data_IF_231028487578
#
_entry.id   IF_231028487578
#
_cell.length_a   1.000
_cell.length_b   1.000
_cell.length_c   1.000
_cell.angle_alpha   90.00
_cell.angle_beta   90.00
_cell.angle_gamma   90.00
#
_symmetry.space_group_name_H-M   'P 1'
#
loop_
_entity.id
_entity.type
_entity.pdbx_description
1 polymer ?
#
# COMPACT_ATOMS: atom_id res chain seq x y z
N UNK A 1 -47.15 -65.96 -8.76
CA UNK A 1 -45.50 -67.08 -8.30
C UNK A 1 -44.55 -66.21 -9.29
N UNK A 2 -43.71 -65.40 -8.49
CA UNK A 2 -42.48 -64.95 -9.21
C UNK A 2 -41.45 -66.49 -9.25
N UNK A 3 -41.28 -66.74 -10.55
CA UNK A 3 -40.45 -67.12 -10.61
C UNK A 3 -38.97 -67.36 -10.37
N UNK A 4 -38.65 -68.38 -9.96
CA UNK A 4 -37.04 -68.29 -9.26
C UNK A 4 -35.91 -67.96 -10.25
N UNK A 5 -36.08 -66.99 -11.39
CA UNK A 5 -35.49 -66.42 -12.04
C UNK A 5 -34.62 -65.04 -11.70
N UNK A 6 -34.95 -64.76 -10.87
CA UNK A 6 -34.36 -63.46 -9.90
C UNK A 6 -33.41 -63.93 -8.77
N UNK A 7 -33.65 -64.45 -8.60
CA UNK A 7 -32.96 -65.31 -7.22
C UNK A 7 -31.35 -65.40 -7.39
N UNK A 8 -29.75 -64.29 -7.14
CA UNK A 8 -28.80 -64.92 -6.93
C UNK A 8 -28.56 -66.24 -6.22
N UNK A 9 -27.52 -67.01 -7.38
CA UNK A 9 -26.95 -68.44 -7.08
C UNK A 9 -25.72 -68.52 -6.59
N UNK A 10 -25.47 -69.37 -5.34
CA UNK A 10 -24.18 -69.22 -4.76
C UNK A 10 -23.92 -71.01 -4.90
N UNK A 11 -22.37 -70.86 -4.59
CA UNK A 11 -21.93 -72.04 -4.66
C UNK A 11 -22.64 -72.55 -3.45
N UNK A 12 -22.36 -74.41 -3.37
CA UNK A 12 -22.35 -75.27 -2.60
C UNK A 12 -21.52 -75.37 -1.56
N UNK A 13 -21.30 -75.57 -0.26
CA UNK A 13 -19.95 -75.99 0.36
C UNK A 13 -19.61 -77.18 -0.16
N UNK A 14 -18.21 -77.34 -0.49
CA UNK A 14 -17.60 -78.78 -0.98
C UNK A 14 -18.59 -79.74 0.09
N UNK A 15 -18.99 -81.05 -1.08
CA UNK A 15 -19.21 -82.10 -0.52
C UNK A 15 -19.05 -83.03 -1.33
N UNK A 16 -17.78 -84.33 -0.85
CA UNK A 16 -17.39 -85.46 -1.61
C UNK A 16 -15.87 -84.87 -2.28
N UNK A 17 -15.42 -85.57 -3.10
CA UNK A 17 -13.63 -85.56 -3.71
C UNK A 17 -13.85 -84.37 -4.70
N UNK A 18 -14.37 -83.56 -3.94
CA UNK A 18 -13.22 -81.90 -4.96
C UNK A 18 -13.35 -81.75 -6.28
N UNK A 19 -14.13 -82.38 -6.89
CA UNK A 19 -13.63 -81.80 -8.44
C UNK A 19 -15.15 -81.53 -8.90
N UNK A 20 -16.33 -80.89 -8.09
CA UNK A 20 -17.57 -80.41 -8.94
C UNK A 20 -18.37 -79.34 -7.97
N UNK A 21 -17.88 -78.56 -8.55
CA UNK A 21 -18.48 -77.67 -7.66
C UNK A 21 -20.30 -77.07 -8.25
N UNK A 22 -21.37 -77.79 -7.33
CA UNK A 22 -23.00 -77.05 -7.47
C UNK A 22 -22.81 -76.24 -6.92
N UNK A 23 -24.53 -75.20 -7.46
CA UNK A 23 -24.75 -73.68 -7.17
C UNK A 23 -26.37 -73.88 -6.62
N UNK A 24 -26.69 -73.58 -5.46
CA UNK A 24 -27.80 -73.20 -5.01
C UNK A 24 -28.14 -71.64 -4.88
N UNK A 25 -29.77 -71.93 -5.15
CA UNK A 25 -30.36 -70.52 -4.77
C UNK A 25 -30.04 -69.79 -3.42
N UNK A 26 -29.87 -68.36 -3.28
CA UNK A 26 -29.75 -68.37 -1.89
C UNK A 26 -30.99 -68.39 -0.92
N UNK A 27 -30.85 -68.69 -0.04
CA UNK A 27 -31.83 -68.62 0.95
C UNK A 27 -32.40 -67.22 1.33
N UNK A 28 -33.94 -66.84 2.19
CA UNK A 28 -34.44 -65.49 2.25
C UNK A 28 -33.46 -64.81 3.35
N UNK A 29 -33.05 -65.49 4.41
CA UNK A 29 -32.20 -65.35 5.34
C UNK A 29 -30.42 -64.29 4.39
N UNK A 30 -30.15 -65.19 3.80
CA UNK A 30 -28.63 -64.87 2.86
C UNK A 30 -29.13 -63.74 1.94
N UNK A 31 -30.50 -63.77 1.23
CA UNK A 31 -30.64 -62.61 0.83
C UNK A 31 -30.38 -61.46 2.01
N UNK A 32 -31.27 -61.46 2.67
CA UNK A 32 -31.81 -60.28 3.84
C UNK A 32 -30.28 -59.93 4.26
N UNK A 33 -29.05 -60.50 4.76
CA UNK A 33 -27.79 -60.44 4.66
C UNK A 33 -26.58 -59.80 3.53
N UNK A 34 -27.07 -59.78 2.80
CA UNK A 34 -26.63 -59.50 1.60
C UNK A 34 -27.44 -57.74 1.45
N UNK A 35 -28.74 -57.71 1.06
CA UNK A 35 -29.34 -56.48 1.26
C UNK A 35 -28.71 -56.16 2.70
N UNK A 36 -28.47 -56.28 3.77
CA UNK A 36 -28.13 -55.55 5.09
C UNK A 36 -26.72 -54.97 4.56
N UNK A 37 -25.67 -55.88 4.34
CA UNK A 37 -24.23 -55.40 3.12
C UNK A 37 -24.66 -54.35 2.59
N UNK A 38 -25.56 -54.17 1.51
CA UNK A 38 -25.51 -53.34 0.62
C UNK A 38 -26.02 -52.33 1.35
N UNK A 39 -26.94 -52.01 1.87
CA UNK A 39 -27.20 -50.85 2.39
C UNK A 39 -26.59 -50.54 3.49
N UNK A 40 -25.55 -51.02 4.11
CA UNK A 40 -24.60 -50.66 5.25
C UNK A 40 -23.20 -49.65 3.98
N UNK A 41 -23.11 -50.37 2.77
CA UNK A 41 -22.32 -50.41 1.87
C UNK A 41 -22.34 -48.71 1.36
N UNK A 42 -24.12 -48.72 0.97
CA UNK A 42 -24.07 -47.60 -0.28
C UNK A 42 -24.24 -46.34 1.41
N UNK A 43 -25.12 -46.90 2.38
CA UNK A 43 -25.12 -45.66 3.56
C UNK A 43 -23.23 -45.74 3.98
N UNK A 44 -22.21 -45.91 3.36
CA UNK A 44 -21.06 -45.99 3.78
C UNK A 44 -20.52 -44.92 2.40
N UNK A 45 -20.72 -45.32 1.17
CA UNK A 45 -20.57 -44.18 0.37
C UNK A 45 -21.77 -42.75 0.02
N UNK A 46 -23.08 -43.04 0.62
CA UNK A 46 -23.63 -41.79 1.04
C UNK A 46 -23.15 -40.78 2.17
N UNK A 47 -22.08 -41.51 3.14
CA UNK A 47 -21.33 -40.55 3.95
C UNK A 47 -20.31 -39.69 3.12
N UNK A 48 -19.52 -41.03 2.32
CA UNK A 48 -18.32 -40.42 1.57
C UNK A 48 -18.35 -39.11 0.92
N UNK A 49 -19.55 -39.30 0.07
CA UNK A 49 -19.99 -38.32 -0.40
C UNK A 49 -20.40 -36.67 -0.07
N UNK A 50 -20.99 -37.34 1.24
CA UNK A 50 -21.62 -35.76 2.10
C UNK A 50 -20.08 -35.76 2.28
N UNK A 51 -18.98 -36.47 2.95
CA UNK A 51 -18.00 -36.11 3.35
C UNK A 51 -17.40 -34.88 2.04
N UNK A 52 -17.19 -35.46 0.86
CA UNK A 52 -16.82 -35.07 -0.02
C UNK A 52 -17.39 -33.48 -0.31
N UNK A 53 -18.66 -33.26 -0.56
CA UNK A 53 -19.66 -32.44 -0.63
C UNK A 53 -19.11 -31.42 0.31
N UNK A 54 -18.95 -31.70 1.46
CA UNK A 54 -18.46 -30.80 3.03
C UNK A 54 -17.23 -30.53 2.82
N UNK A 55 -16.14 -31.07 1.98
CA UNK A 55 -15.02 -30.44 1.17
C UNK A 55 -15.10 -29.43 0.89
N UNK A 56 -16.03 -29.66 -0.84
CA UNK A 56 -16.20 -28.96 -1.54
C UNK A 56 -17.32 -27.72 -0.88
N UNK A 57 -17.78 -27.93 -0.22
CA UNK A 57 -18.43 -26.47 0.16
C UNK A 57 -17.48 -25.98 1.35
N UNK A 58 -16.47 -26.62 2.09
CA UNK A 58 -15.59 -26.02 2.36
C UNK A 58 -14.43 -25.40 1.54
N UNK A 59 -14.18 -26.08 0.82
CA UNK A 59 -13.44 -24.95 -0.46
C UNK A 59 -14.05 -23.75 -1.43
N UNK A 60 -15.59 -24.01 -1.44
CA UNK A 60 -16.46 -22.93 -1.68
C UNK A 60 -17.10 -21.74 -0.69
N UNK A 61 -16.51 -22.30 0.61
CA UNK A 61 -16.89 -21.06 1.65
C UNK A 61 -15.98 -19.94 1.53
N UNK A 62 -16.20 -19.13 1.39
CA UNK A 62 -15.15 -17.24 1.21
C UNK A 62 -14.12 -17.74 2.28
N UNK A 63 -12.77 -18.02 1.72
CA UNK A 63 -11.72 -18.38 2.72
C UNK A 63 -12.03 -16.91 3.66
N UNK A 64 -12.23 -17.33 4.41
CA UNK A 64 -12.11 -15.89 6.12
C UNK A 64 -11.01 -15.57 5.34
N UNK A 65 -11.02 -14.20 5.27
CA UNK A 65 -9.69 -13.31 5.12
C UNK A 65 -8.44 -14.20 6.06
N UNK A 66 -7.55 -14.95 4.97
CA UNK A 66 -6.27 -15.45 5.67
C UNK A 66 -5.53 -14.29 6.32
N UNK A 67 -5.65 -14.63 7.86
CA UNK A 67 -4.67 -13.27 8.38
C UNK A 67 -2.94 -13.71 8.40
N UNK A 68 -2.82 -14.24 7.37
CA UNK A 68 -1.39 -14.53 6.75
C UNK A 68 -1.04 -13.77 5.37
N UNK A 69 -1.92 -13.67 4.54
CA UNK A 69 -1.76 -12.98 3.56
C UNK A 69 -1.43 -10.87 3.39
N UNK A 70 -0.20 -11.36 2.45
CA UNK A 70 0.51 -9.81 2.11
C UNK A 70 0.14 -9.34 0.76
N UNK A 71 0.50 -8.26 0.45
CA UNK A 71 0.35 -7.41 -0.99
C UNK A 71 1.63 -7.72 -1.70
N UNK A 72 2.59 -7.40 -1.33
CA UNK A 72 3.99 -7.88 -1.44
C UNK A 72 5.04 -8.34 -1.15
N UNK A 73 5.76 -9.43 -1.16
CA UNK A 73 7.05 -10.08 -0.73
C UNK A 73 8.40 -10.07 -1.43
N UNK A 74 9.25 -10.27 -0.74
CA UNK A 74 10.82 -10.36 -1.55
C UNK A 74 10.04 -11.69 -2.28
N UNK A 75 10.85 -11.56 -3.14
CA UNK A 75 10.61 -13.46 -4.17
C UNK A 75 12.05 -14.03 -4.01
N UNK A 76 12.91 -13.65 -2.80
CA UNK A 76 13.83 -14.59 -2.25
C UNK A 76 13.17 -15.56 -1.37
N UNK A 77 12.03 -15.11 -0.95
CA UNK A 77 11.04 -15.80 0.47
C UNK A 77 10.53 -17.33 -0.70
N UNK A 78 10.08 -17.99 0.32
CA UNK A 78 9.86 -19.17 -0.38
C UNK A 78 8.27 -19.08 -0.40
N UNK A 79 7.69 -20.24 -1.33
CA UNK A 79 6.60 -20.02 -0.90
C UNK A 79 6.07 -20.16 0.72
N UNK A 80 4.58 -19.39 0.65
CA UNK A 80 3.95 -19.61 1.83
C UNK A 80 4.55 -18.27 2.96
N UNK A 81 5.63 -18.50 2.85
CA UNK A 81 6.42 -17.20 3.83
C UNK A 81 7.05 -16.17 3.64
N UNK A 82 5.68 -15.39 4.38
CA UNK A 82 6.21 -14.04 4.28
C UNK A 82 6.68 -12.98 5.19
N UNK A 83 7.74 -13.82 5.60
CA UNK A 83 8.74 -12.86 7.05
C UNK A 83 10.29 -13.61 6.72
N UNK A 84 11.21 -12.68 6.49
CA UNK A 84 12.30 -13.41 6.64
C UNK A 84 13.03 -13.70 7.97
N UNK A 85 13.08 -15.02 8.35
CA UNK A 85 13.92 -15.64 9.11
C UNK A 85 15.27 -16.07 9.40
N UNK A 86 15.60 -15.06 10.14
CA UNK A 86 17.25 -15.83 10.28
C UNK A 86 17.04 -16.03 11.99
N UNK A 87 17.94 -16.57 12.12
CA UNK A 87 18.24 -17.18 13.67
C UNK A 87 18.70 -16.16 14.71
N UNK A 88 19.97 -15.32 13.54
CA UNK A 88 20.41 -13.81 14.17
C UNK A 88 19.20 -12.82 14.33
N UNK A 89 18.16 -12.99 13.93
CA UNK A 89 17.45 -11.51 13.80
C UNK A 89 17.61 -10.75 12.61
N UNK A 90 18.48 -10.84 11.54
CA UNK A 90 19.24 -10.02 10.93
C UNK A 90 18.06 -10.41 9.42
N UNK A 91 18.03 -8.63 8.83
CA UNK A 91 17.19 -9.21 7.58
C UNK A 91 17.92 -8.34 6.62
N UNK A 92 17.95 -8.60 5.14
CA UNK A 92 18.94 -8.47 4.37
C UNK A 92 18.64 -7.18 3.69
N UNK A 93 19.26 -5.89 3.68
CA UNK A 93 18.80 -5.27 2.27
C UNK A 93 18.83 -5.65 1.17
N UNK A 94 17.47 -5.87 0.35
CA UNK A 94 16.87 -5.61 -0.80
C UNK A 94 16.94 -5.16 -1.78
N UNK A 95 17.15 -5.16 -3.09
CA UNK A 95 16.49 -4.12 -4.04
C UNK A 95 14.87 -4.76 -4.71
N UNK A 96 14.87 -3.45 -4.80
CA UNK A 96 13.10 -3.33 -4.95
C UNK A 96 12.96 -4.46 -5.99
N UNK A 97 13.70 -4.33 -7.24
CA UNK A 97 13.87 -5.51 -8.16
C UNK A 97 13.16 -7.23 -7.71
N UNK A 98 13.65 -7.61 -6.37
CA UNK A 98 13.11 -8.25 -5.64
C UNK A 98 11.85 -8.77 -5.34
N UNK A 99 11.01 -7.83 -5.44
CA UNK A 99 9.45 -7.37 -4.58
C UNK A 99 8.50 -7.29 -5.75
N UNK A 100 9.37 -6.80 -7.11
CA UNK A 100 8.24 -6.62 -8.29
C UNK A 100 8.97 -5.16 -8.86
N UNK A 101 8.31 -4.53 -9.82
CA UNK A 101 8.71 -3.99 -11.01
C UNK A 101 7.89 -2.97 -10.27
N UNK A 102 8.46 -1.80 -10.72
CA UNK A 102 8.34 -0.24 -10.65
C UNK A 102 8.40 0.82 -12.11
N UNK A 103 6.93 1.23 -12.37
CA UNK A 103 6.74 2.24 -13.09
C UNK A 103 6.99 3.76 -12.33
N UNK A 104 7.41 4.62 -13.30
CA UNK A 104 7.68 5.82 -12.53
C UNK A 104 6.75 6.80 -13.35
N UNK A 105 5.55 7.66 -13.02
CA UNK A 105 4.84 8.28 -13.76
C UNK A 105 5.06 10.01 -13.14
N UNK A 106 5.34 10.68 -13.93
CA UNK A 106 4.77 12.32 -13.33
C UNK A 106 4.22 13.03 -14.75
N UNK A 107 3.59 14.55 -13.86
CA UNK A 107 2.93 15.45 -14.78
C UNK A 107 3.47 16.80 -14.21
N UNK A 108 3.87 17.45 -15.10
CA UNK A 108 4.09 19.00 -15.22
C UNK A 108 3.32 20.40 -15.32
N UNK A 109 2.12 19.70 -16.09
CA UNK A 109 1.54 20.56 -16.30
C UNK A 109 -0.21 20.40 -16.67
N UNK A 110 -0.89 21.01 -15.71
CA UNK A 110 -2.78 20.97 -15.66
C UNK A 110 -3.01 21.94 -16.51
N UNK A 111 -4.13 20.92 -17.32
CA UNK A 111 -5.20 20.86 -18.19
C UNK A 111 -6.41 22.53 -17.41
N UNK A 112 -6.96 22.38 -18.42
CA UNK A 112 -7.78 23.49 -18.38
C UNK A 112 -8.93 23.26 -16.70
N UNK A 113 -9.04 21.81 -16.81
CA UNK A 113 -9.98 21.20 -15.38
C UNK A 113 -9.40 21.47 -14.41
N UNK A 114 -7.51 21.56 -14.06
CA UNK A 114 -6.99 21.42 -13.49
C UNK A 114 -5.98 20.11 -13.28
N UNK A 115 -6.60 19.34 -13.99
CA UNK A 115 -5.75 17.58 -14.27
C UNK A 115 -4.86 17.66 -14.70
N UNK A 116 -3.85 16.93 -13.85
CA UNK A 116 -2.61 17.15 -14.36
C UNK A 116 -2.42 15.66 -15.18
N UNK A 117 -1.73 15.41 -16.14
CA UNK A 117 -1.46 14.50 -16.68
C UNK A 117 -0.12 13.64 -16.29
N UNK A 118 -0.58 12.65 -16.36
CA UNK A 118 1.08 11.96 -15.94
C UNK A 118 1.20 10.93 -17.21
N UNK A 119 2.76 11.53 -17.00
CA UNK A 119 3.81 10.92 -18.44
C UNK A 119 4.76 9.64 -17.61
N UNK A 120 4.80 8.73 -18.62
CA UNK A 120 6.07 8.12 -18.09
C UNK A 120 7.93 8.25 -17.90
N UNK A 121 7.87 8.59 -16.72
CA UNK A 121 9.65 9.20 -16.55
C UNK A 121 10.46 7.65 -16.59
N UNK A 122 10.25 6.54 -16.44
CA UNK A 122 10.39 5.02 -16.19
C UNK A 122 9.56 3.69 -15.63
N UNK A 123 10.55 2.56 -15.85
CA UNK A 123 9.53 1.39 -15.72
C UNK A 123 9.70 0.20 -17.15
N UNK A 124 9.83 -0.53 -16.51
CA UNK A 124 9.90 -2.01 -17.57
C UNK A 124 8.42 -1.92 -18.23
N UNK A 125 7.82 -2.14 -19.19
CA UNK A 125 7.34 -2.13 -20.43
C UNK A 125 6.06 -1.86 -19.53
N UNK A 126 5.14 -0.82 -19.83
CA UNK A 126 3.58 -0.50 -19.28
C UNK A 126 2.64 -1.78 -19.47
N UNK A 127 2.47 -2.45 -18.64
CA UNK A 127 1.37 -3.79 -19.22
C UNK A 127 0.44 -3.14 -20.25
N UNK A 128 0.00 -4.02 -21.01
CA UNK A 128 -1.11 -3.99 -22.44
C UNK A 128 -2.41 -3.74 -21.11
N UNK A 129 -3.24 -2.36 -21.87
CA UNK A 129 -4.97 -2.46 -21.27
C UNK A 129 -4.54 -2.08 -19.96
N UNK A 130 -3.18 -1.30 -19.37
CA UNK A 130 -2.98 -0.42 -18.07
C UNK A 130 -4.04 0.80 -18.52
N UNK A 131 -4.04 1.69 -19.67
CA UNK A 131 -4.66 2.59 -20.17
C UNK A 131 -3.68 3.73 -19.73
N UNK A 132 -4.32 5.28 -19.24
CA UNK A 132 -4.02 6.81 -18.90
C UNK A 132 -4.12 6.57 -17.51
N UNK A 133 -3.08 8.14 -16.86
CA UNK A 133 -3.56 8.40 -15.49
C UNK A 133 -3.24 9.90 -15.85
N UNK A 134 -4.43 10.78 -14.76
CA UNK A 134 -4.01 12.07 -14.29
C UNK A 134 -3.85 12.06 -12.71
N UNK A 135 -3.76 12.63 -12.05
CA UNK A 135 -4.01 13.54 -11.01
C UNK A 135 -4.77 14.63 -11.05
N UNK A 136 -5.51 14.63 -9.83
CA UNK A 136 -6.74 15.94 -10.17
C UNK A 136 -7.56 15.89 -8.78
N UNK A 137 -8.84 16.74 -8.52
CA UNK A 137 -9.28 16.80 -7.32
C UNK A 137 -8.86 18.62 -6.83
N UNK A 138 -9.27 18.95 -5.45
CA UNK A 138 -8.38 20.29 -5.07
C UNK A 138 -7.28 21.28 -4.71
N UNK A 139 -7.19 20.09 -4.57
CA UNK A 139 -5.26 20.07 -4.53
C UNK A 139 -4.36 20.82 -5.78
N UNK A 140 -5.35 20.64 -7.06
CA UNK A 140 -4.93 20.81 -8.31
C UNK A 140 -5.31 21.88 -9.27
N UNK A 141 -7.07 22.26 -8.33
CA UNK A 141 -7.57 23.41 -9.08
C UNK A 141 -7.10 24.77 -9.12
N UNK A 142 -6.05 25.30 -8.13
CA UNK A 142 -5.37 26.34 -8.15
C UNK A 142 -4.07 26.17 -8.61
N UNK A 143 -3.67 25.77 -9.54
CA UNK A 143 -2.50 25.46 -9.82
C UNK A 143 -2.51 26.09 -11.47
N UNK A 144 -1.20 27.45 -11.35
CA UNK A 144 -1.36 28.47 -12.83
C UNK A 144 -0.64 27.66 -13.40
N UNK A 145 -1.59 27.53 -14.67
CA UNK A 145 -0.64 27.05 -15.94
C UNK A 145 0.41 27.72 -16.16
N UNK A 146 1.65 27.09 -15.82
CA UNK A 146 3.34 27.07 -15.67
C UNK A 146 3.70 27.05 -16.97
N UNK A 147 3.53 28.47 -18.20
CA UNK A 147 4.58 29.09 -19.37
C UNK A 147 5.87 28.82 -18.38
N UNK A 148 6.74 27.85 -18.45
CA UNK A 148 7.98 27.85 -18.23
C UNK A 148 8.90 27.46 -19.39
N UNK A 149 9.82 28.31 -19.72
CA UNK A 149 10.59 28.30 -21.03
C UNK A 149 12.01 27.99 -20.27
N UNK A 150 12.15 27.06 -18.93
CA UNK A 150 13.30 26.37 -18.32
C UNK A 150 13.50 25.48 -18.84
N UNK A 151 14.50 25.27 -18.80
CA UNK A 151 15.69 23.77 -19.33
C UNK A 151 14.77 22.36 -18.42
N UNK A 152 14.65 22.84 -17.56
CA UNK A 152 14.17 21.43 -16.77
C UNK A 152 12.93 22.30 -15.57
N UNK A 153 11.30 21.86 -16.01
CA UNK A 153 10.54 22.07 -15.09
C UNK A 153 10.56 21.49 -14.15
N UNK A 154 10.06 21.43 -12.64
CA UNK A 154 9.41 20.68 -11.72
C UNK A 154 8.21 20.11 -12.23
N UNK A 155 8.57 19.13 -11.36
CA UNK A 155 6.94 18.25 -11.68
C UNK A 155 5.69 18.47 -10.63
N UNK A 156 4.52 18.95 -10.91
CA UNK A 156 3.15 19.31 -10.64
C UNK A 156 3.20 17.66 -9.68
N UNK A 157 3.05 16.54 -10.42
CA UNK A 157 2.81 15.25 -9.69
C UNK A 157 3.97 14.37 -10.04
N UNK A 158 4.29 13.60 -9.10
CA UNK A 158 4.87 12.41 -8.86
C UNK A 158 4.28 11.30 -8.55
N UNK A 159 3.90 10.13 -9.16
CA UNK A 159 3.44 8.91 -8.94
C UNK A 159 4.38 7.56 -8.73
N UNK A 160 4.34 6.69 -8.16
CA UNK A 160 5.69 5.69 -8.16
C UNK A 160 4.46 4.86 -8.27
N UNK A 161 4.57 3.69 -9.40
CA UNK A 161 3.25 2.59 -9.04
C UNK A 161 4.09 1.32 -9.08
N UNK A 162 3.94 0.37 -8.26
CA UNK A 162 4.60 -0.94 -7.95
C UNK A 162 3.91 -2.31 -8.47
N UNK A 163 4.66 -2.84 -9.50
CA UNK A 163 3.91 -4.18 -9.88
C UNK A 163 3.89 -5.11 -8.76
N UNK A 164 3.58 -5.67 -7.74
CA UNK A 164 4.37 -6.75 -7.17
C UNK A 164 4.66 -8.50 -8.00
N UNK A 165 5.69 -8.84 -7.92
CA UNK A 165 5.72 -10.29 -8.58
C UNK A 165 4.85 -11.10 -8.83
N UNK A 166 4.90 -11.82 -9.65
CA UNK A 166 3.90 -12.42 -10.24
C UNK A 166 4.38 -14.04 -9.49
N UNK A 167 4.37 -14.18 -8.23
CA UNK A 167 5.30 -15.53 -7.76
C UNK A 167 4.66 -16.55 -7.72
N UNK A 168 2.96 -16.53 -8.14
CA UNK A 168 2.22 -17.82 -7.76
C UNK A 168 1.76 -18.29 -6.50
N UNK A 169 2.07 -17.54 -5.49
CA UNK A 169 2.78 -17.72 -4.12
C UNK A 169 1.68 -17.65 -3.36
N UNK A 170 0.72 -18.60 -2.32
CA UNK A 170 -0.06 -18.91 -1.33
C UNK A 170 -0.28 -17.71 -0.44
N UNK A 171 0.76 -16.66 -0.32
CA UNK A 171 0.52 -16.20 1.02
C UNK A 171 0.14 -14.50 0.00
N UNK A 172 0.23 -14.63 -0.96
CA UNK A 172 -0.31 -13.26 -1.67
C UNK A 172 -2.22 -13.50 -1.53
N UNK A 173 -2.34 -11.71 -1.23
CA UNK A 173 -3.45 -11.63 -1.77
C UNK A 173 -4.35 -11.95 -2.64
N UNK A 174 -5.70 -12.43 -3.06
CA UNK A 174 -6.20 -12.74 -4.39
C UNK A 174 -6.58 -11.00 -4.40
N UNK A 175 -7.25 -10.63 -5.96
CA UNK A 175 -8.14 -9.85 -6.23
C UNK A 175 -9.35 -9.53 -5.76
N UNK A 176 -10.42 -10.69 -5.25
CA UNK A 176 -11.32 -10.72 -4.37
C UNK A 176 -11.22 -9.91 -2.91
N UNK A 177 -10.29 -10.73 -2.21
CA UNK A 177 -9.20 -10.24 -1.18
C UNK A 177 -9.60 -8.95 -0.65
N UNK A 178 -8.46 -8.47 -1.80
CA UNK A 178 -8.70 -6.76 -2.13
C UNK A 178 -9.77 -6.12 -2.00
N UNK A 179 -10.76 -6.43 -3.05
CA UNK A 179 -11.57 -5.87 -2.95
C UNK A 179 -12.41 -5.79 -2.04
N UNK A 180 -13.15 -6.75 -0.70
CA UNK A 180 -13.10 -6.61 0.38
C UNK A 180 -12.56 -5.90 1.48
N UNK A 181 -11.47 -5.77 1.62
CA UNK A 181 -10.50 -5.02 2.53
C UNK A 181 -10.39 -3.48 2.41
N UNK A 182 -10.21 -2.92 3.26
CA UNK A 182 -10.18 -1.43 3.98
C UNK A 182 -8.89 -1.19 3.74
N UNK A 183 -7.66 -2.31 3.96
CA UNK A 183 -6.62 -2.10 4.31
C UNK A 183 -6.35 -3.44 4.35
N UNK A 184 -4.73 -3.73 3.61
CA UNK A 184 -4.21 -4.72 3.43
C UNK A 184 -2.54 -4.45 3.36
N UNK A 185 -1.90 -6.07 3.97
CA UNK A 185 -0.74 -5.67 4.30
C UNK A 185 0.48 -5.62 3.53
N UNK A 186 1.79 -5.51 3.81
CA UNK A 186 2.66 -5.59 2.85
C UNK A 186 3.62 -5.69 3.24
N UNK A 187 4.80 -6.40 2.79
CA UNK A 187 6.30 -6.79 3.38
C UNK A 187 7.40 -5.45 2.74
N UNK A 188 6.76 -4.77 1.83
CA UNK A 188 7.33 -3.40 1.27
C UNK A 188 6.65 -2.35 1.23
N UNK A 189 7.13 -1.00 1.81
CA UNK A 189 6.44 0.36 1.56
C UNK A 189 7.91 1.32 0.81
N UNK A 190 7.63 1.68 -0.32
CA UNK A 190 8.33 2.96 -0.10
C UNK A 190 7.73 4.18 -0.61
N UNK A 191 9.01 5.39 -1.17
CA UNK A 191 8.75 6.93 -1.10
C UNK A 191 9.76 6.77 -1.93
N UNK A 192 8.72 7.97 -2.72
CA UNK A 192 10.06 8.57 -4.23
C UNK A 192 9.00 10.35 -3.89
N UNK A 193 10.62 11.23 -4.44
CA UNK A 193 10.33 12.12 -4.39
C UNK A 193 11.23 12.86 -4.87
N UNK A 194 10.99 14.21 -6.14
CA UNK A 194 11.64 15.04 -6.24
C UNK A 194 12.57 15.83 -5.46
N UNK A 195 14.15 16.42 -5.55
CA UNK A 195 14.94 16.46 -5.33
C UNK A 195 14.82 18.30 -5.59
N UNK A 196 15.14 18.98 -4.88
CA UNK A 196 15.54 20.52 -5.43
C UNK A 196 16.10 20.95 -6.61
N UNK A 197 17.41 19.68 -7.23
CA UNK A 197 17.67 19.90 -8.33
C UNK A 197 17.25 18.83 -9.79
N UNK A 198 15.97 18.45 -9.22
CA UNK A 198 15.22 17.93 -10.36
C UNK A 198 15.22 16.60 -10.07
N UNK A 199 16.45 16.31 -9.77
CA UNK A 199 16.81 14.78 -9.72
C UNK A 199 15.47 13.31 -8.95
N UNK A 200 15.76 12.34 -9.08
CA UNK A 200 14.76 11.75 -8.42
C UNK A 200 15.39 10.89 -7.11
N UNK A 201 14.66 10.73 -5.43
CA UNK A 201 15.37 10.09 -4.90
C UNK A 201 14.79 8.99 -4.37
N UNK A 202 14.23 7.70 -4.03
CA UNK A 202 13.50 6.61 -3.37
C UNK A 202 14.38 6.14 -2.56
N UNK A 203 13.80 5.39 -1.78
CA UNK A 203 14.08 4.16 -0.79
C UNK A 203 12.19 3.37 -0.46
N UNK A 204 12.49 2.00 0.22
CA UNK A 204 12.01 1.09 0.56
C UNK A 204 12.16 0.59 1.84
N UNK A 205 11.29 0.62 2.88
CA UNK A 205 11.65 -0.36 3.88
C UNK A 205 11.09 -1.61 4.23
N UNK A 206 11.43 -2.29 4.78
CA UNK A 206 10.80 -4.01 4.45
C UNK A 206 9.81 -3.59 6.09
N UNK A 207 9.10 -4.03 5.88
CA UNK A 207 7.80 -4.09 7.26
C UNK A 207 7.86 -5.24 7.86
N UNK A 208 7.98 -6.38 7.83
CA UNK A 208 7.53 -7.79 8.32
C UNK A 208 7.86 -7.55 9.91
N UNK A 209 8.85 -6.78 10.45
CA UNK A 209 9.18 -6.68 11.90
C UNK A 209 8.60 -5.46 12.69
N UNK A 210 7.53 -4.77 11.89
CA UNK A 210 7.16 -3.87 12.24
C UNK A 210 5.75 -3.57 12.06
N UNK A 211 4.52 -3.84 12.98
CA UNK A 211 3.11 -4.30 12.60
C UNK A 211 2.70 -2.76 12.53
N UNK A 212 3.27 -1.43 12.95
CA UNK A 212 2.75 -0.35 12.74
C UNK A 212 2.84 0.10 11.18
N UNK A 213 3.96 -0.69 10.13
CA UNK A 213 4.15 -0.12 9.12
C UNK A 213 3.50 -0.94 7.99
N UNK A 214 3.03 -1.99 8.21
CA UNK A 214 2.55 -3.20 7.28
C UNK A 214 1.47 -3.03 6.58
N UNK A 215 0.19 -2.12 7.30
CA UNK A 215 -0.83 -1.73 6.75
C UNK A 215 -0.74 -0.68 5.71
N UNK A 216 -1.62 -1.04 4.63
CA UNK A 216 -1.65 0.36 3.44
C UNK A 216 -3.28 0.54 2.89
N UNK A 217 -3.59 1.36 3.04
CA UNK A 217 -5.14 2.00 2.42
C UNK A 217 -5.51 0.84 1.11
N UNK A 218 -6.54 0.34 1.35
CA UNK A 218 -6.85 0.02 -0.12
C UNK A 218 -8.22 0.33 -0.87
N UNK A 219 -7.90 1.58 -2.09
CA UNK A 219 -8.66 2.21 -2.94
C UNK A 219 -8.95 1.55 -3.82
N UNK A 220 -10.47 1.41 -4.27
CA UNK A 220 -11.15 1.31 -5.51
C UNK A 220 -11.38 2.50 -6.50
N UNK A 221 -10.63 2.32 -7.67
CA UNK A 221 -11.52 2.86 -8.70
C UNK A 221 -13.01 2.68 -9.24
N UNK A 222 -13.61 4.06 -8.65
CA UNK A 222 -15.44 4.04 -9.08
C UNK A 222 -15.57 4.86 -10.51
N UNK A 223 -16.47 4.41 -11.23
CA UNK A 223 -16.69 5.04 -12.13
C UNK A 223 -17.72 6.11 -12.01
N UNK A 224 -17.08 7.30 -12.35
CA UNK A 224 -18.03 8.30 -12.52
C UNK A 224 -18.06 9.22 -13.40
N UNK A 225 -19.40 9.53 -14.07
CA UNK A 225 -19.29 10.03 -15.55
C UNK A 225 -18.71 9.26 -16.81
N UNK A 226 -17.82 9.63 -17.18
CA UNK A 226 -16.99 9.20 -18.35
C UNK A 226 -15.48 8.64 -17.63
N UNK A 227 -15.34 8.11 -16.95
CA UNK A 227 -14.01 8.44 -15.42
C UNK A 227 -14.12 7.27 -14.80
N UNK A 228 -12.62 6.92 -14.25
CA UNK A 228 -12.61 6.05 -13.20
C UNK A 228 -11.79 6.83 -12.59
N UNK A 229 -12.20 6.95 -11.07
CA UNK A 229 -11.45 7.65 -9.97
C UNK A 229 -11.29 6.98 -8.69
N UNK A 230 -10.06 7.47 -7.87
CA UNK A 230 -9.76 6.83 -6.92
C UNK A 230 -9.41 8.11 -5.89
N UNK A 231 -10.55 8.34 -4.89
CA UNK A 231 -10.09 9.41 -4.03
C UNK A 231 -9.40 8.79 -3.10
N UNK A 232 -8.15 9.44 -3.03
CA UNK A 232 -6.71 9.24 -2.69
C UNK A 232 -6.66 9.72 -0.92
N UNK A 233 -7.58 10.79 -0.91
CA UNK A 233 -7.90 12.14 0.46
C UNK A 233 -7.13 13.19 -0.06
N UNK A 234 -7.79 14.51 1.20
CA UNK A 234 -6.69 15.81 1.22
C UNK A 234 -7.16 16.49 -0.30
N UNK A 235 -8.21 15.83 -1.28
CA UNK A 235 -8.38 16.88 -2.27
C UNK A 235 -7.61 16.54 -3.37
N UNK A 236 -7.20 15.30 -3.34
CA UNK A 236 -6.62 14.18 -4.41
C UNK A 236 -6.60 12.99 -4.55
N UNK A 237 -7.21 13.42 -6.42
CA UNK A 237 -7.83 11.83 -6.78
C UNK A 237 -7.51 11.64 -7.96
N UNK A 238 -6.82 10.19 -8.20
CA UNK A 238 -6.35 9.86 -9.22
C UNK A 238 -7.18 9.37 -10.32
N UNK A 239 -7.14 9.62 -11.07
CA UNK A 239 -8.09 9.24 -12.67
C UNK A 239 -7.41 7.82 -13.40
N UNK A 240 -8.06 7.17 -13.64
CA UNK A 240 -7.36 6.19 -14.43
C UNK A 240 -8.85 6.18 -15.72
N UNK A 241 -8.31 6.01 -16.84
CA UNK A 241 -8.69 6.27 -17.79
C UNK A 241 -8.41 4.50 -18.73
N UNK A 242 -9.12 3.55 -19.44
CA UNK A 242 -8.64 2.52 -19.00
C UNK A 242 -8.22 2.61 -20.82
N UNK A 243 -7.31 1.99 -21.19
CA UNK A 243 -6.91 1.78 -23.06
C UNK A 243 -8.37 1.08 -23.88
N UNK A 244 -9.05 1.92 -24.70
CA UNK A 244 -10.08 1.46 -25.69
C UNK A 244 -9.78 0.06 -26.17
N UNK A 245 -8.61 -0.28 -26.61
CA UNK A 245 -8.07 -1.46 -26.99
C UNK A 245 -7.54 -2.32 -25.84
N UNK A 246 -7.98 -3.28 -25.84
CA UNK A 246 -6.77 -4.28 -25.06
C UNK A 246 -5.32 -4.25 -25.65
N UNK A 247 -5.21 -3.92 -26.78
CA UNK A 247 -4.18 -3.35 -27.99
C UNK A 247 -3.86 -2.48 -28.34
N UNK A 248 -3.91 -1.18 -27.62
CA UNK A 248 -3.46 -0.06 -27.30
C UNK A 248 -2.24 0.17 -27.06
N UNK A 249 -1.32 -0.06 -28.19
CA UNK A 249 -0.12 -0.29 -28.18
C UNK A 249 0.92 0.72 -27.73
N UNK A 250 0.27 2.38 -27.92
CA UNK A 250 1.09 3.41 -27.46
C UNK A 250 1.11 3.74 -25.97
N UNK A 251 0.86 3.00 -25.03
CA UNK A 251 0.85 2.79 -24.09
C UNK A 251 1.12 4.39 -23.00
N UNK A 252 1.29 4.72 -22.07
CA UNK A 252 1.64 6.02 -21.33
C UNK A 252 3.15 6.62 -22.06
N UNK A 253 2.17 8.15 -22.76
CA UNK A 253 3.59 8.48 -23.49
C UNK A 253 4.47 9.01 -22.28
N UNK A 254 5.82 8.94 -22.93
CA UNK A 254 7.17 9.30 -22.36
C UNK A 254 7.05 10.87 -21.56
N UNK A 255 7.53 11.55 -20.36
CA UNK A 255 7.78 12.61 -20.31
C UNK A 255 9.18 12.82 -20.69
N UNK A 256 9.04 14.09 -21.63
CA UNK A 256 9.66 15.05 -22.39
C UNK A 256 10.82 15.55 -21.63
N UNK A 257 12.22 15.27 -21.39
CA UNK A 257 13.19 15.76 -20.51
C UNK A 257 12.88 15.09 -19.00
N UNK A 258 12.53 13.71 -19.08
CA UNK A 258 12.28 13.20 -17.68
C UNK A 258 13.68 12.83 -16.88
N UNK A 259 13.80 12.88 -15.79
CA UNK A 259 14.64 12.82 -14.81
C UNK A 259 15.03 11.66 -14.74
N UNK A 260 16.00 11.15 -14.23
CA UNK A 260 16.46 9.98 -13.82
C UNK A 260 15.78 9.12 -13.29
N UNK A 261 15.76 7.94 -13.16
CA UNK A 261 15.09 7.21 -12.55
C UNK A 261 16.30 6.77 -11.30
N UNK A 262 15.52 6.93 -9.88
CA UNK A 262 16.44 6.15 -8.84
C UNK A 262 16.41 4.66 -8.74
N UNK A 263 17.68 3.67 -8.33
CA UNK A 263 18.09 2.76 -7.92
C UNK A 263 17.26 2.81 -6.62
N UNK A 264 16.03 1.93 -6.18
CA UNK A 264 15.85 1.99 -4.95
C UNK A 264 16.35 0.38 -4.39
N UNK A 265 16.64 0.40 -3.10
CA UNK A 265 16.85 -0.61 -1.59
C UNK A 265 15.65 -0.33 -0.96
N UNK A 266 15.55 -1.46 -0.70
CA UNK A 266 14.19 -2.13 0.52
C UNK A 266 15.34 -2.39 1.55
N UNK A 267 15.09 -1.33 2.92
CA UNK A 267 15.75 -1.44 4.03
C UNK A 267 15.13 -2.18 5.13
N UNK A 268 15.73 -2.81 6.27
CA UNK A 268 15.51 -3.69 7.18
C UNK A 268 14.85 -2.44 7.99
N UNK A 269 14.21 -2.11 9.27
CA UNK A 269 13.85 -1.46 9.98
C UNK A 269 14.47 -1.40 11.63
N UNK A 270 16.10 -1.13 10.78
CA UNK A 270 17.49 -0.82 12.19
C UNK A 270 17.76 0.31 11.91
N UNK A 271 18.32 0.68 13.67
CA UNK A 271 18.95 1.84 13.53
C UNK A 271 20.19 2.30 12.31
N UNK A 272 20.52 0.82 12.22
CA UNK A 272 21.80 0.84 10.54
C UNK A 272 21.30 1.69 9.60
N UNK A 273 20.39 1.33 9.24
CA UNK A 273 19.64 2.00 7.72
C UNK A 273 19.18 3.70 8.75
N UNK A 274 19.40 3.98 9.55
CA UNK A 274 19.35 5.52 9.38
C UNK A 274 20.32 6.11 9.23
N UNK A 275 21.78 5.53 9.43
CA UNK A 275 23.12 6.02 9.18
C UNK A 275 23.09 6.44 7.73
N UNK A 276 22.26 5.32 6.93
CA UNK A 276 22.51 5.08 5.19
C UNK A 276 21.56 6.20 4.86
N UNK A 277 20.12 6.30 5.28
CA UNK A 277 19.39 6.80 4.79
C UNK A 277 19.41 8.00 5.75
N UNK A 278 20.20 9.41 4.85
CA UNK A 278 20.06 10.56 5.76
C UNK A 278 18.46 10.94 6.04
N UNK A 279 17.71 11.19 7.21
CA UNK A 279 17.13 11.62 7.72
C UNK A 279 15.45 10.96 6.58
N UNK A 280 15.71 9.48 7.08
CA UNK A 280 13.92 8.83 6.14
C UNK A 280 13.14 9.63 6.67
N UNK A 281 12.03 9.63 6.16
CA UNK A 281 10.30 9.86 6.46
C UNK A 281 9.88 8.27 6.42
N UNK A 282 9.12 7.69 7.83
CA UNK A 282 9.12 6.30 7.73
C UNK A 282 7.62 6.36 7.63
N UNK A 283 7.00 4.96 7.24
CA UNK A 283 5.36 4.82 7.15
C UNK A 283 4.82 5.03 8.43
N UNK A 284 3.59 5.67 8.56
CA UNK A 284 2.82 5.69 7.59
C UNK A 284 2.92 7.19 7.08
N UNK A 285 3.94 8.17 7.57
CA UNK A 285 4.14 9.38 7.03
C UNK A 285 3.70 9.89 5.46
N UNK A 286 4.02 9.12 4.45
CA UNK A 286 3.91 9.34 3.02
C UNK A 286 2.67 8.67 2.85
N UNK A 287 2.30 9.17 1.23
CA UNK A 287 1.18 9.01 1.36
C UNK A 287 1.07 7.89 0.02
N UNK A 288 0.33 6.17 0.20
CA UNK A 288 1.09 5.26 -0.79
C UNK A 288 -0.45 4.55 -0.13
N UNK A 289 -0.87 4.07 -0.94
CA UNK A 289 -2.14 3.33 -1.73
C UNK A 289 -2.13 1.54 -2.28
N UNK A 290 -3.35 0.96 -1.67
CA UNK A 290 -2.74 -0.20 -2.94
C UNK A 290 -4.18 0.02 -3.52
N UNK A 291 -4.27 0.06 -4.89
CA UNK A 291 -5.67 0.65 -6.02
C UNK A 291 -5.73 -0.77 -6.48
N UNK A 292 -7.42 -0.85 -6.41
CA UNK A 292 -8.01 -2.26 -7.24
C UNK A 292 -8.72 -1.29 -8.27
N UNK A 293 -8.39 -1.98 -9.61
CA UNK A 293 -9.54 -1.66 -10.82
C UNK A 293 -10.79 -2.44 -10.88
N UNK A 294 -11.83 -2.03 -11.67
CA UNK A 294 -12.71 -2.78 -11.46
C UNK A 294 -12.65 -3.78 -12.60
N UNK A 295 -13.66 -4.83 -11.81
CA UNK A 295 -14.25 -6.38 -12.38
C UNK A 295 -14.13 -6.22 -13.81
N UNK A 296 -13.17 -6.85 -14.43
CA UNK A 296 -13.21 -7.34 -15.39
C UNK A 296 -12.70 -6.22 -16.98
N UNK A 297 -11.55 -5.08 -15.76
CA UNK A 297 -10.81 -4.60 -16.63
C UNK A 297 -9.50 -5.60 -17.37
N UNK A 298 -8.86 -6.61 -16.49
CA UNK A 298 -8.30 -7.33 -16.83
C UNK A 298 -6.74 -6.11 -16.59
N UNK A 299 -6.58 -5.36 -15.46
CA UNK A 299 -5.72 -4.80 -14.75
C UNK A 299 -5.98 -5.01 -13.52
N UNK A 300 -4.27 -5.85 -12.87
CA UNK A 300 -3.93 -6.33 -11.79
C UNK A 300 -4.09 -5.08 -10.46
N UNK A 301 -4.35 -5.28 -9.39
CA UNK A 301 -3.89 -4.58 -8.20
C UNK A 301 -2.42 -3.70 -8.55
N UNK A 302 -2.41 -2.64 -8.09
CA UNK A 302 -1.38 -1.50 -7.91
C UNK A 302 -0.86 -1.42 -6.36
N UNK A 303 0.38 -1.61 -5.92
CA UNK A 303 0.59 -0.82 -5.38
C UNK A 303 1.04 0.81 -5.84
N UNK A 304 1.03 1.92 -4.72
CA UNK A 304 1.03 3.63 -5.53
C UNK A 304 1.43 4.02 -4.14
N UNK A 305 2.43 5.35 -4.91
CA UNK A 305 3.15 6.66 -3.76
C UNK A 305 2.94 7.85 -4.68
N UNK A 306 2.67 8.38 -3.83
CA UNK A 306 2.19 9.91 -4.52
C UNK A 306 3.22 11.20 -3.47
N UNK A 307 3.94 11.73 -4.36
CA UNK A 307 4.67 12.64 -4.25
C UNK A 307 4.14 14.14 -4.86
N UNK A 308 3.07 14.48 -3.83
CA UNK A 308 2.90 16.30 -5.00
C UNK A 308 3.47 17.68 -4.42
N UNK A 309 3.42 18.91 -5.20
CA UNK A 309 4.13 19.79 -4.62
C UNK A 309 3.19 20.19 -4.50
N UNK A 310 2.91 20.49 -3.12
CA UNK A 310 1.96 21.51 -2.03
C UNK A 310 1.86 22.55 -2.24
N UNK A 311 1.31 23.32 -2.01
CA UNK A 311 0.86 25.05 -1.78
C UNK A 311 1.09 25.29 -0.11
N UNK A 312 2.56 25.27 0.33
CA UNK A 312 2.48 25.37 2.04
C UNK A 312 3.39 24.06 2.18
N UNK A 313 3.91 23.13 1.39
CA UNK A 313 4.73 22.37 2.31
C UNK A 313 5.97 22.60 0.72
N UNK A 314 7.18 22.57 1.45
CA UNK A 314 8.59 22.95 1.55
C UNK A 314 8.90 22.21 0.08
N UNK A 315 9.35 22.29 -1.39
CA UNK A 315 9.99 21.99 -2.08
C UNK A 315 11.57 20.81 -1.16
N UNK A 316 11.36 19.48 -1.51
CA UNK A 316 12.29 18.75 -0.50
C UNK A 316 13.72 18.63 -1.21
N UNK A 317 14.62 19.46 -1.03
CA UNK A 317 16.02 19.30 -0.84
C UNK A 317 16.92 19.72 0.44
N UNK A 318 15.88 19.50 1.47
CA UNK A 318 16.23 20.14 2.90
C UNK A 318 15.41 19.24 3.86
N UNK A 319 16.43 18.26 4.59
CA UNK A 319 15.51 17.79 5.70
C UNK A 319 15.30 18.73 7.19
N UNK A 320 13.90 19.63 6.57
CA UNK A 320 13.71 20.10 7.39
C UNK A 320 12.55 21.43 6.67
N UNK A 321 11.36 21.33 7.02
CA UNK A 321 10.37 22.00 6.96
C UNK A 321 10.90 23.64 7.27
N UNK A 322 10.50 24.11 5.49
CA UNK A 322 11.14 25.66 5.51
C UNK A 322 9.85 26.46 6.90
N UNK A 323 10.36 27.67 7.51
CA UNK A 323 9.68 28.31 7.92
C UNK A 323 8.69 28.93 6.71
N UNK A 324 7.24 29.00 7.54
CA UNK A 324 6.05 29.63 6.83
C UNK A 324 6.83 31.37 6.82
N UNK A 325 6.44 32.02 5.91
CA UNK A 325 6.21 33.47 6.31
C UNK A 325 4.92 33.70 7.33
N UNK A 326 5.48 34.83 7.84
CA UNK A 326 3.92 35.56 8.51
C UNK A 326 3.13 35.48 8.45
N UNK A 327 2.95 35.80 6.96
CA UNK A 327 1.88 35.91 6.18
C UNK A 327 1.12 34.78 5.62
N UNK A 328 1.89 33.71 5.76
CA UNK A 328 1.08 32.41 5.91
C UNK A 328 0.95 31.99 7.20
N UNK A 329 0.99 31.89 8.70
CA UNK A 329 0.60 31.27 9.40
C UNK A 329 -1.17 32.06 9.75
N UNK A 330 -1.91 31.36 9.22
CA UNK A 330 -3.32 31.75 9.23
C UNK A 330 -4.11 31.73 10.42
N UNK A 331 -3.12 30.69 11.30
CA UNK A 331 -4.03 30.53 12.76
C UNK A 331 -3.32 31.68 13.64
N UNK A 332 -2.27 32.27 13.61
CA UNK A 332 -2.16 33.45 14.60
C UNK A 332 -1.53 34.17 13.84
N UNK A 333 -3.09 35.66 13.58
CA UNK A 333 -2.41 36.47 12.48
C UNK A 333 -2.30 37.51 12.93
N UNK A 334 -1.67 37.83 14.38
CA UNK A 334 -1.79 38.68 15.36
C UNK A 334 0.00 38.61 15.25
N UNK A 335 0.61 37.62 14.98
CA UNK A 335 1.56 37.41 14.80
C UNK A 335 2.69 38.63 14.40
N UNK A 336 4.05 39.41 14.87
CA UNK A 336 5.26 39.67 14.99
C UNK A 336 6.09 39.08 14.10
N UNK A 337 7.58 39.30 13.57
CA UNK A 337 8.27 38.75 13.39
C UNK A 337 9.41 39.21 14.76
N UNK A 338 9.70 38.62 14.80
CA UNK A 338 10.77 38.93 16.30
C UNK A 338 12.67 38.20 16.09
N UNK A 339 13.55 38.89 16.54
CA UNK A 339 14.43 38.77 16.19
C UNK A 339 15.11 36.96 16.68
N UNK A 340 15.25 36.28 16.16
CA UNK A 340 15.90 34.71 16.24
C UNK A 340 16.80 34.84 16.96
N UNK A 341 17.27 33.96 18.02
CA UNK A 341 18.03 34.12 19.28
C UNK A 341 18.36 32.64 19.40
N UNK A 342 17.47 31.46 19.54
CA UNK A 342 17.78 30.26 19.82
C UNK A 342 18.38 29.29 18.54
N UNK A 343 19.55 28.38 18.94
CA UNK A 343 20.40 27.53 17.87
C UNK A 343 19.49 26.76 17.66
N UNK A 344 19.20 26.32 16.49
CA UNK A 344 19.19 24.87 15.94
C UNK A 344 19.89 23.71 16.75
N UNK A 345 19.31 22.50 16.57
CA UNK A 345 19.62 21.42 16.76
C UNK A 345 20.72 20.63 16.27
N UNK A 346 22.06 20.55 16.42
CA UNK A 346 22.82 19.89 14.83
C UNK A 346 23.50 21.15 14.51
N UNK A 347 23.25 22.15 14.89
CA UNK A 347 24.08 23.22 14.11
C UNK A 347 23.44 24.40 12.55
N UNK A 348 23.89 25.08 12.16
CA UNK A 348 23.25 25.59 10.90
C UNK A 348 22.59 26.55 11.05
N UNK A 349 22.22 27.26 12.01
CA UNK A 349 21.83 28.87 12.48
C UNK A 349 20.81 28.77 13.75
N UNK A 350 20.03 29.73 13.64
CA UNK A 350 19.30 30.18 14.72
C UNK A 350 17.77 29.98 14.18
N UNK A 351 16.77 29.49 15.12
CA UNK A 351 15.38 28.91 15.01
C UNK A 351 14.31 30.66 14.97
N UNK A 352 13.83 30.23 13.70
CA UNK A 352 12.79 31.75 13.13
C UNK A 352 11.97 31.53 14.43
N UNK A 353 11.83 32.93 15.20
CA UNK A 353 11.24 33.72 15.90
C UNK A 353 9.69 34.17 16.05
N UNK A 354 9.01 34.31 16.12
CA UNK A 354 7.66 35.39 16.18
C UNK A 354 7.24 35.94 17.98
N UNK A 355 6.49 36.70 17.81
CA UNK A 355 5.44 37.02 19.27
C UNK A 355 4.12 37.33 18.72
N UNK A 356 3.16 37.38 19.91
CA UNK A 356 1.78 37.58 19.46
C UNK A 356 2.28 39.23 19.85
N UNK A 357 1.00 40.34 19.51
CA UNK A 357 1.22 41.19 19.43
C UNK A 357 1.62 42.00 21.11
N UNK A 358 1.42 41.51 21.77
CA UNK A 358 1.88 41.91 23.19
C UNK A 358 2.58 41.42 23.70
N UNK A 359 3.37 40.97 22.93
CA UNK A 359 4.95 40.45 23.55
C UNK A 359 4.99 39.29 24.50
N UNK A 360 3.52 38.71 24.70
CA UNK A 360 3.76 37.68 26.32
C UNK A 360 4.11 36.38 25.74
N UNK A 361 3.88 35.73 24.33
CA UNK A 361 4.09 34.53 23.81
C UNK A 361 5.07 34.71 22.81
N UNK A 362 5.92 33.78 23.00
CA UNK A 362 7.19 33.54 22.34
C UNK A 362 6.85 32.50 21.45
N UNK A 363 6.99 32.48 19.53
CA UNK A 363 6.38 31.39 18.80
C UNK A 363 8.20 30.66 18.31
N UNK A 364 8.54 29.84 18.18
CA UNK A 364 9.63 29.32 17.50
C UNK A 364 9.39 28.33 16.20
N UNK A 365 10.07 28.32 15.07
CA UNK A 365 9.45 27.38 14.35
C UNK A 365 10.54 25.95 14.78
N UNK A 366 9.81 25.04 14.38
CA UNK A 366 10.03 23.39 14.74
C UNK A 366 10.79 23.08 13.12
N UNK A 367 11.74 23.28 12.39
CA UNK A 367 12.17 22.89 11.14
C UNK A 367 11.85 20.77 11.01
N UNK A 368 11.90 20.36 12.18
CA UNK A 368 11.91 18.95 12.38
C UNK A 368 10.83 18.63 11.87
N UNK A 369 9.77 18.65 12.70
CA UNK A 369 8.13 18.69 12.74
C UNK A 369 7.37 19.89 12.23
N UNK A 370 7.98 20.72 11.75
CA UNK A 370 6.93 21.46 10.70
C UNK A 370 6.20 22.18 11.08
N UNK A 371 6.50 22.72 12.44
CA UNK A 371 5.20 23.13 13.65
C UNK A 371 6.16 24.24 14.16
N UNK A 372 4.96 25.18 14.68
CA UNK A 372 4.76 26.39 15.63
C UNK A 372 5.02 25.76 17.46
N UNK A 373 6.42 25.64 17.74
CA UNK A 373 6.55 25.66 19.31
C UNK A 373 6.36 27.25 19.89
N UNK A 374 5.08 26.85 21.06
CA UNK A 374 4.71 28.49 21.50
C UNK A 374 5.31 28.12 23.32
N UNK A 375 5.71 28.86 23.49
CA UNK A 375 6.65 29.38 24.85
C UNK A 375 5.82 30.62 25.61
N UNK A 376 5.42 30.91 26.94
CA UNK A 376 5.59 31.68 27.54
C UNK A 376 6.84 32.88 27.51
N UNK A 377 6.57 34.21 27.61
CA UNK A 377 7.33 35.42 27.56
C UNK A 377 8.51 34.67 28.52
N UNK A 378 8.55 34.18 29.60
CA UNK A 378 9.43 33.61 30.49
C UNK A 378 10.04 32.47 29.96
N UNK A 379 9.85 31.87 29.10
CA UNK A 379 10.56 30.95 28.36
C UNK A 379 9.71 29.46 28.52
N UNK A 380 8.74 29.16 29.41
CA UNK A 380 7.98 27.79 29.68
C UNK A 380 7.35 27.23 28.08
N UNK A 381 7.66 26.02 28.24
CA UNK A 381 7.10 25.80 26.98
C UNK A 381 5.20 25.33 26.96
N UNK A 382 4.80 26.01 26.35
CA UNK A 382 3.35 25.71 26.11
C UNK A 382 3.08 24.92 25.03
N UNK A 383 3.64 24.71 24.37
CA UNK A 383 2.86 23.05 23.47
C UNK A 383 3.56 23.42 22.27
N UNK A 384 3.13 22.66 21.16
CA UNK A 384 3.22 22.68 19.76
C UNK A 384 2.20 22.52 18.84
N UNK A 385 1.77 23.91 17.72
CA UNK A 385 0.72 23.53 17.63
C UNK A 385 0.86 24.04 15.59
N UNK A 386 0.05 23.64 14.81
CA UNK A 386 -0.09 23.46 13.58
C UNK A 386 -0.18 24.75 12.95
N UNK A 387 0.81 25.59 12.18
CA UNK A 387 0.91 27.26 12.03
C UNK A 387 -0.69 27.56 10.88
N UNK A 388 -1.39 26.76 10.34
CA UNK A 388 -2.19 26.69 9.95
C UNK A 388 -3.83 27.21 10.60
N UNK A 389 -4.01 26.21 10.87
CA UNK A 389 -5.21 25.42 11.97
C UNK A 389 -5.31 25.74 12.82
N UNK A 390 -3.70 25.99 13.95
CA UNK A 390 -3.98 26.36 15.03
C UNK A 390 -3.96 24.98 16.46
N UNK A 391 -4.36 24.29 15.38
CA UNK A 391 -4.35 22.51 16.33
C UNK A 391 -3.51 22.20 16.86
N UNK A 392 -3.47 21.80 18.31
CA UNK A 392 -2.37 21.83 19.07
C UNK A 392 -1.76 20.15 18.56
N UNK A 393 -0.73 20.05 18.37
CA UNK A 393 -0.49 18.83 18.30
C UNK A 393 0.20 18.07 19.46
N UNK A 394 1.08 19.05 20.21
CA UNK A 394 1.60 18.29 21.26
C UNK A 394 1.23 19.51 22.63
N UNK A 395 0.92 18.76 23.76
CA UNK A 395 0.87 19.77 25.31
C UNK A 395 1.83 20.40 25.70
N UNK A 396 1.55 21.05 26.75
CA UNK A 396 3.28 21.48 27.18
C UNK A 396 4.20 20.64 27.86
N UNK A 397 5.35 20.79 27.52
CA UNK A 397 6.66 19.57 28.22
C UNK A 397 7.03 20.54 29.13
N UNK A 398 7.46 20.24 30.39
CA UNK A 398 8.08 20.86 31.17
C UNK A 398 9.71 20.68 31.64
N UNK A 399 10.02 19.72 30.43
CA UNK A 399 11.67 20.12 30.60
C UNK A 399 12.11 20.97 29.46
N UNK A 400 11.08 21.31 28.38
CA UNK A 400 11.33 22.01 27.31
C UNK A 400 11.33 23.35 27.63
N UNK A 401 12.20 24.08 27.46
CA UNK A 401 12.04 25.57 27.55
C UNK A 401 13.25 26.39 26.87
N UNK A 402 12.87 27.84 26.51
CA UNK A 402 13.59 28.47 26.27
C UNK A 402 14.43 29.37 27.47
N UNK A 403 15.71 28.63 27.09
CA UNK A 403 16.99 29.00 28.54
C UNK A 403 17.11 30.67 28.31
N UNK A 404 17.41 31.21 29.59
CA UNK A 404 16.96 32.55 29.98
C UNK A 404 18.14 33.92 29.15
N UNK A 405 19.19 33.36 28.94
CA UNK A 405 19.93 34.02 27.66
C UNK A 405 19.30 34.41 26.46
N UNK A 406 18.31 33.41 25.41
CA UNK A 406 18.03 33.49 24.92
C UNK A 406 16.51 33.61 24.41
N UNK A 407 16.02 34.78 25.74
CA UNK A 407 14.33 35.15 26.39
C UNK A 407 14.63 36.80 25.20
#
# INVERSE_FOLDING_TARGET
MAGKKDIPRVPNPPAGDGHHVTYRYMTATELADQQDRQDKYDAMLARQDAFERSREVAANKSELVRAGCVFAKSCKLPDAIIDYSNPSGMVPTDSLKDYGELILLGGREADDSGGVELKKISGTAIPAGLGTFALAGEAFKALPAMASAAVISPLLGLVAMFMPSNLGDSALYTEDQLLALKQARTRVRLRVEQQADGSLKGYGFYTGKNRDWEMVDVVQFAARDSRFIADLGEGVELVWTPAVDGSDILGIPALEAAPQAPHIWVYPPTKAAEGILVNPVYPPEYRDFILVFPVGSGVKPLYVVLSTTRKGLAPAGHSYHKPPTTEQITAFPDLKKAKDKNPVQGGGGLRKRWTDAKGKKIYEWDSRHGELEMYRSDGTHLGAFDPFTGEQREGPIKERSIKKRYL
#
